data_IF_394105540489
#
_entry.id   IF_394105540489
#
_cell.length_a   1.000
_cell.length_b   1.000
_cell.length_c   1.000
_cell.angle_alpha   90.00
_cell.angle_beta   90.00
_cell.angle_gamma   90.00
#
_symmetry.space_group_name_H-M   'P 1'
#
loop_
_entity.id
_entity.type
_entity.pdbx_description
1 polymer ?
#
# COMPACT_ATOMS: atom_id res chain seq x y z
N UNK A 1 10.74 -3.91 22.49
CA UNK A 1 9.87 -3.03 21.47
C UNK A 1 11.49 -1.71 21.02
N UNK A 2 11.52 -1.44 19.60
CA UNK A 2 12.56 -0.44 19.56
C UNK A 2 11.39 1.00 20.05
N UNK A 3 11.71 2.12 20.53
CA UNK A 3 11.39 3.08 21.39
C UNK A 3 10.79 4.03 19.92
N UNK A 4 9.49 4.70 19.96
CA UNK A 4 9.16 5.92 19.37
C UNK A 4 9.96 6.91 18.64
N UNK A 5 11.08 6.86 19.54
CA UNK A 5 11.80 8.14 19.37
C UNK A 5 13.13 7.23 18.19
N UNK A 6 13.54 5.76 18.20
CA UNK A 6 14.16 5.02 17.42
C UNK A 6 13.90 4.86 15.90
N UNK A 7 11.96 5.01 15.73
CA UNK A 7 11.44 5.10 14.75
C UNK A 7 11.19 6.20 14.32
N UNK A 8 11.36 7.43 14.55
CA UNK A 8 11.06 8.42 14.19
C UNK A 8 12.36 9.15 13.47
N UNK A 9 13.53 8.81 14.16
CA UNK A 9 14.58 9.17 13.62
C UNK A 9 15.08 8.42 12.42
N UNK A 10 14.60 7.22 12.12
CA UNK A 10 14.86 6.52 10.84
C UNK A 10 13.60 7.72 9.66
N UNK A 11 13.79 8.29 8.74
CA UNK A 11 13.37 9.03 7.35
C UNK A 11 12.74 7.51 6.66
N UNK A 12 12.29 6.69 7.21
CA UNK A 12 11.80 5.70 6.35
C UNK A 12 10.56 5.85 6.94
N UNK A 13 9.41 5.84 5.89
CA UNK A 13 8.04 5.75 5.85
C UNK A 13 7.21 4.12 6.93
N UNK A 14 6.85 4.41 7.97
CA UNK A 14 6.41 3.05 8.61
C UNK A 14 4.89 2.89 8.07
N UNK A 15 5.12 2.31 7.09
CA UNK A 15 3.82 1.84 6.62
C UNK A 15 2.95 -0.05 7.55
N UNK A 16 2.13 0.14 8.21
CA UNK A 16 1.93 -0.88 8.70
C UNK A 16 0.44 -1.32 8.17
N UNK A 17 0.21 -2.57 8.01
CA UNK A 17 -0.99 -2.99 7.21
C UNK A 17 -1.73 -3.69 8.31
N UNK A 18 -3.02 -3.58 8.49
CA UNK A 18 -4.23 -3.41 9.05
C UNK A 18 -4.59 -4.96 8.80
N UNK A 19 -4.55 -5.66 9.38
CA UNK A 19 -5.03 -7.14 9.14
C UNK A 19 -6.58 -7.05 9.42
N UNK A 20 -6.83 -5.99 9.99
CA UNK A 20 -8.87 -6.10 10.32
C UNK A 20 -9.29 -5.88 8.47
N UNK A 21 -9.06 -5.01 7.81
CA UNK A 21 -9.14 -5.04 6.50
C UNK A 21 -9.11 -6.09 5.74
N UNK A 22 -8.55 -7.09 5.83
CA UNK A 22 -8.77 -8.46 5.30
C UNK A 22 -9.86 -8.82 4.92
N UNK A 23 -11.12 -8.50 5.63
CA UNK A 23 -12.61 -8.89 5.40
C UNK A 23 -12.95 -8.34 3.39
N UNK A 24 -12.32 -7.24 2.98
CA UNK A 24 -12.90 -6.63 2.15
C UNK A 24 -11.61 -7.14 0.64
N UNK A 25 -10.84 -7.88 1.22
CA UNK A 25 -9.70 -8.09 0.33
C UNK A 25 -10.52 -9.44 -1.21
N UNK A 26 -11.66 -9.70 -0.86
CA UNK A 26 -12.51 -10.61 -2.18
C UNK A 26 -13.33 -9.62 -2.75
N UNK A 27 -13.72 -8.42 -2.31
CA UNK A 27 -14.75 -7.05 -2.64
C UNK A 27 -14.32 -5.73 -3.54
N UNK A 28 -14.98 -5.46 -4.15
CA UNK A 28 -14.96 -4.80 -4.45
C UNK A 28 -15.73 -3.78 -4.78
N UNK A 29 -14.53 -2.60 -3.73
CA UNK A 29 -15.27 -1.58 -2.85
C UNK A 29 -15.64 -0.51 -4.15
N UNK A 30 -14.74 -0.33 -4.78
CA UNK A 30 -14.45 1.04 -5.31
C UNK A 30 -14.80 0.78 -7.13
N UNK A 31 -15.25 0.18 -7.94
CA UNK A 31 -15.47 -0.30 -9.50
C UNK A 31 -14.67 1.01 -10.18
N UNK A 32 -15.01 2.13 -10.45
CA UNK A 32 -14.29 3.18 -10.83
C UNK A 32 -12.72 3.63 -10.78
N UNK A 33 -12.60 3.56 -9.45
CA UNK A 33 -11.29 3.59 -9.13
C UNK A 33 -10.37 2.67 -9.37
N UNK A 34 -10.75 1.40 -9.14
CA UNK A 34 -9.99 -0.13 -9.50
C UNK A 34 -9.92 0.22 -11.18
N UNK A 35 -10.80 0.40 -12.35
CA UNK A 35 -11.25 0.42 -13.48
C UNK A 35 -9.61 1.60 -13.49
N UNK A 36 -9.78 2.51 -13.26
CA UNK A 36 -8.44 3.96 -13.07
C UNK A 36 -7.28 3.40 -13.08
N UNK A 37 -7.23 2.88 -11.89
CA UNK A 37 -6.03 2.25 -11.24
C UNK A 37 -5.19 1.65 -12.17
N UNK A 38 -6.20 0.24 -12.74
CA UNK A 38 -5.56 -0.42 -13.56
C UNK A 38 -4.76 -0.03 -15.26
N UNK A 39 -5.78 1.08 -15.21
CA UNK A 39 -4.77 1.72 -16.69
C UNK A 39 -3.88 2.43 -15.78
N UNK A 40 -3.62 3.43 -15.08
CA UNK A 40 -2.45 4.10 -14.73
C UNK A 40 -1.57 2.85 -14.73
N UNK A 41 -1.69 1.77 -14.40
CA UNK A 41 -0.46 0.89 -13.80
C UNK A 41 0.10 0.08 -15.24
N UNK A 42 -0.60 0.29 -16.34
CA UNK A 42 -0.35 -0.45 -17.45
C UNK A 42 0.97 0.37 -18.18
N UNK A 43 0.79 1.67 -17.61
CA UNK A 43 1.60 2.55 -18.38
C UNK A 43 2.91 2.74 -17.37
N UNK A 44 2.37 2.98 -16.12
CA UNK A 44 3.43 3.18 -15.10
C UNK A 44 5.23 2.44 -14.79
N UNK A 45 6.11 2.88 -15.24
CA UNK A 45 7.65 2.45 -15.02
C UNK A 45 7.60 1.81 -13.41
N UNK A 46 7.05 0.99 -13.30
CA UNK A 46 7.06 0.47 -12.12
C UNK A 46 8.87 -0.33 -11.78
N UNK A 47 9.56 -0.06 -10.81
CA UNK A 47 10.53 -0.47 -10.54
C UNK A 47 11.03 -1.86 -10.82
N UNK A 48 11.75 -2.51 -11.24
CA UNK A 48 12.30 -4.02 -12.07
C UNK A 48 11.93 -4.88 -10.64
N UNK A 49 12.34 -6.28 -10.79
CA UNK A 49 11.59 -7.18 -9.41
C UNK A 49 12.93 -7.48 -9.09
N UNK A 50 13.43 -7.20 -7.98
CA UNK A 50 14.43 -7.53 -7.68
C UNK A 50 14.55 -9.33 -7.39
#
# INVERSE_FOLDING_TARGET
MKSINDLNKKKAPIVRIDHSLDQYKEKILFPEKLAKANEMLKTAKLPARK
#
